data_IF_807500385654
#
_entry.id   IF_807500385654
#
_cell.length_a   1.000
_cell.length_b   1.000
_cell.length_c   1.000
_cell.angle_alpha   90.00
_cell.angle_beta   90.00
_cell.angle_gamma   90.00
#
_symmetry.space_group_name_H-M   'P 1'
#
loop_
_entity.id
_entity.type
_entity.pdbx_description
1 polymer ?
#
# COMPACT_ATOMS: atom_id res chain seq x y z
N UNK A 1 -9.04 53.97 -16.17
CA UNK A 1 -9.14 52.39 -15.59
C UNK A 1 -10.10 51.50 -16.87
N UNK A 2 -9.77 51.85 -18.10
CA UNK A 2 -9.87 50.85 -19.02
C UNK A 2 -8.57 49.89 -19.17
N UNK A 3 -7.52 50.32 -19.28
CA UNK A 3 -6.36 49.85 -19.79
C UNK A 3 -5.98 48.40 -18.67
N UNK A 4 -6.25 49.18 -17.29
CA UNK A 4 -5.60 47.76 -16.12
C UNK A 4 -7.01 46.29 -16.43
N UNK A 5 -8.23 46.39 -16.86
CA UNK A 5 -9.18 45.31 -16.98
C UNK A 5 -8.30 44.88 -18.46
N UNK A 6 -8.39 45.04 -19.24
CA UNK A 6 -7.49 44.87 -20.68
C UNK A 6 -6.12 43.92 -20.28
N UNK A 7 -5.35 44.69 -19.56
CA UNK A 7 -3.94 43.58 -18.98
C UNK A 7 -4.94 42.59 -17.82
N UNK A 8 -5.40 42.62 -17.09
CA UNK A 8 -5.94 41.70 -16.52
C UNK A 8 -6.37 40.28 -17.56
N UNK A 9 -7.53 40.79 -18.01
CA UNK A 9 -8.02 40.21 -19.29
C UNK A 9 -6.93 38.99 -19.94
N UNK A 10 -5.68 39.48 -20.50
CA UNK A 10 -4.85 39.11 -21.16
C UNK A 10 -3.96 38.21 -20.11
N UNK A 11 -3.48 38.81 -19.19
CA UNK A 11 -2.97 37.91 -18.03
C UNK A 11 -3.87 36.51 -17.66
N UNK A 12 -4.98 36.42 -17.60
CA UNK A 12 -5.61 35.45 -17.42
C UNK A 12 -6.21 34.61 -18.27
N UNK A 13 -5.91 35.05 -20.00
CA UNK A 13 -5.78 34.28 -21.30
C UNK A 13 -4.32 33.73 -21.44
N UNK A 14 -3.56 34.09 -20.58
CA UNK A 14 -2.09 33.24 -20.97
C UNK A 14 -1.98 32.32 -20.15
N UNK A 15 -2.51 32.47 -18.90
CA UNK A 15 -2.75 31.26 -17.54
C UNK A 15 -3.42 30.32 -17.87
N UNK A 16 -4.58 30.63 -19.05
CA UNK A 16 -5.28 29.13 -19.35
C UNK A 16 -4.99 28.74 -20.12
N UNK A 17 -3.86 29.03 -21.08
CA UNK A 17 -3.37 28.25 -22.35
C UNK A 17 -2.36 26.91 -21.61
N UNK A 18 -1.49 27.21 -20.41
CA UNK A 18 -1.01 25.79 -19.97
C UNK A 18 -1.70 25.08 -19.43
N UNK A 19 -2.31 24.01 -20.65
CA UNK A 19 -2.22 22.73 -20.20
C UNK A 19 -1.07 21.73 -19.32
N UNK A 20 -1.56 21.06 -18.39
CA UNK A 20 -0.13 20.49 -17.82
C UNK A 20 0.04 19.80 -19.40
N UNK A 21 1.27 20.20 -19.82
CA UNK A 21 2.20 19.49 -20.91
C UNK A 21 1.72 17.75 -20.19
N UNK A 22 0.63 16.85 -20.47
CA UNK A 22 1.20 15.60 -20.64
C UNK A 22 2.59 14.92 -20.76
N UNK A 23 3.33 14.61 -19.89
CA UNK A 23 4.62 14.25 -20.03
C UNK A 23 4.62 13.15 -21.10
N UNK A 24 5.01 13.38 -22.19
CA UNK A 24 6.01 12.52 -23.08
C UNK A 24 6.58 11.58 -22.27
N UNK A 25 6.60 10.88 -21.35
CA UNK A 25 7.54 9.67 -21.54
C UNK A 25 8.20 9.24 -22.38
N UNK A 26 9.04 9.86 -22.85
CA UNK A 26 9.98 8.83 -24.05
C UNK A 26 9.77 7.58 -23.55
N UNK A 27 9.32 6.83 -24.30
CA UNK A 27 9.49 4.62 -23.64
C UNK A 27 11.40 5.02 -23.31
N UNK A 28 10.84 4.58 -22.87
CA UNK A 28 12.65 4.48 -21.59
C UNK A 28 13.41 3.06 -22.28
N UNK A 29 14.90 2.76 -22.31
CA UNK A 29 15.18 1.76 -23.14
C UNK A 29 15.22 1.01 -21.22
N UNK A 30 15.06 -0.60 -21.61
CA UNK A 30 15.01 -1.74 -20.11
C UNK A 30 16.46 -1.40 -19.90
N UNK A 31 17.62 -1.11 -20.20
CA UNK A 31 18.86 -0.78 -19.81
C UNK A 31 18.97 0.14 -18.68
N UNK A 32 18.27 1.29 -18.67
CA UNK A 32 17.50 2.78 -17.98
C UNK A 32 16.95 1.95 -17.02
N UNK A 33 15.76 1.64 -16.86
CA UNK A 33 14.84 1.06 -15.81
C UNK A 33 15.35 -0.12 -15.22
N UNK A 34 16.35 -1.03 -15.93
CA UNK A 34 16.76 -2.21 -14.56
C UNK A 34 17.56 -1.72 -13.66
N UNK A 35 17.01 -2.00 -12.34
CA UNK A 35 17.94 -1.51 -11.38
C UNK A 35 16.95 -0.65 -10.63
N UNK A 36 16.09 0.68 -11.53
CA UNK A 36 15.51 1.49 -10.59
C UNK A 36 14.63 1.64 -9.30
N UNK A 37 14.18 1.85 -8.61
CA UNK A 37 13.14 1.36 -7.32
C UNK A 37 11.59 1.50 -8.42
N UNK A 38 11.01 1.20 -7.78
CA UNK A 38 9.37 1.16 -8.18
C UNK A 38 8.11 0.36 -6.93
N UNK A 39 7.42 0.48 -7.63
CA UNK A 39 5.94 0.46 -6.25
C UNK A 39 5.43 -0.75 -7.01
N UNK A 40 5.27 -0.36 -8.34
CA UNK A 40 4.27 -1.10 -9.52
C UNK A 40 4.80 -1.09 -10.33
N UNK A 41 4.09 -2.18 -11.27
CA UNK A 41 4.63 -3.16 -12.47
C UNK A 41 4.87 -1.65 -13.70
N UNK A 42 3.73 -0.96 -13.55
CA UNK A 42 3.94 -0.20 -14.72
C UNK A 42 5.06 1.15 -14.45
N UNK A 43 5.99 1.13 -13.55
CA UNK A 43 7.30 1.76 -13.28
C UNK A 43 8.12 1.06 -14.11
N UNK A 44 8.00 0.10 -14.14
CA UNK A 44 8.93 -1.03 -14.95
C UNK A 44 8.89 -1.28 -16.27
N UNK A 45 7.87 -0.21 -16.96
CA UNK A 45 7.14 -0.68 -18.74
C UNK A 45 8.41 0.25 -19.40
N UNK A 46 9.29 -0.61 -20.08
CA UNK A 46 10.34 -0.76 -21.06
C UNK A 46 10.06 -0.70 -22.43
N UNK A 47 10.43 -0.22 -23.24
CA UNK A 47 10.95 -0.68 -24.91
C UNK A 47 11.30 -1.95 -25.00
N UNK A 48 11.24 -2.92 -24.99
CA UNK A 48 11.61 -4.29 -25.15
C UNK A 48 12.25 -4.44 -26.48
N UNK A 49 13.66 -4.55 -26.16
CA UNK A 49 14.50 -4.73 -27.22
C UNK A 49 14.53 -6.74 -27.49
N UNK A 50 14.76 -7.15 -28.73
CA UNK A 50 14.31 -8.44 -29.28
C UNK A 50 15.19 -9.31 -28.10
N UNK A 51 16.01 -9.12 -27.35
CA UNK A 51 16.59 -9.54 -26.22
C UNK A 51 16.40 -9.70 -25.03
N UNK A 52 15.42 -8.53 -24.25
CA UNK A 52 15.65 -8.46 -23.59
C UNK A 52 14.00 -8.67 -22.69
N UNK A 53 14.80 -9.50 -21.64
CA UNK A 53 13.27 -9.66 -20.58
C UNK A 53 12.75 -8.87 -20.34
N UNK A 54 11.05 -8.74 -19.88
CA UNK A 54 10.01 -8.04 -19.54
C UNK A 54 10.59 -7.98 -18.50
N UNK A 55 10.53 -6.72 -17.63
CA UNK A 55 10.97 -6.63 -16.35
C UNK A 55 9.49 -6.05 -15.48
N UNK A 56 9.72 -6.45 -14.09
CA UNK A 56 9.02 -6.77 -13.24
C UNK A 56 8.90 -5.55 -12.45
N UNK A 57 8.53 -5.08 -11.25
CA UNK A 57 8.41 -4.44 -10.04
C UNK A 57 8.82 -5.89 -9.27
N UNK A 58 9.91 -6.12 -8.76
CA UNK A 58 10.31 -7.45 -7.54
C UNK A 58 9.59 -7.15 -6.11
N UNK A 59 9.65 -8.00 -5.46
CA UNK A 59 9.45 -8.18 -4.57
C UNK A 59 10.20 -7.10 -3.29
N UNK A 60 11.61 -6.91 -3.71
CA UNK A 60 12.48 -5.69 -3.09
C UNK A 60 12.60 -4.70 -3.62
N UNK A 61 11.41 -4.13 -4.51
CA UNK A 61 10.91 -2.84 -4.80
C UNK A 61 12.01 -2.26 -5.81
N UNK A 62 12.21 -3.19 -6.93
CA UNK A 62 13.29 -2.98 -8.02
C UNK A 62 12.68 -3.33 -8.94
N UNK A 63 12.93 -2.57 -10.03
CA UNK A 63 12.96 -3.21 -11.87
C UNK A 63 13.77 -3.88 -12.29
N UNK A 64 13.05 -5.53 -11.78
CA UNK A 64 14.44 -6.88 -12.55
C UNK A 64 13.44 -7.63 -13.32
N UNK A 65 14.05 -8.35 -13.74
CA UNK A 65 13.35 -9.37 -14.15
C UNK A 65 12.82 -10.53 -12.84
N UNK A 66 11.88 -11.16 -13.97
CA UNK A 66 10.43 -12.02 -13.00
C UNK A 66 11.22 -13.28 -12.16
N UNK A 67 11.52 -13.28 -10.75
CA UNK A 67 12.23 -14.37 -10.00
C UNK A 67 11.04 -15.15 -9.51
N UNK A 68 11.39 -16.42 -9.26
CA UNK A 68 10.38 -17.34 -8.62
C UNK A 68 9.95 -16.84 -7.46
N UNK A 69 10.60 -16.29 -6.56
CA UNK A 69 9.75 -15.68 -5.41
C UNK A 69 9.12 -14.59 -6.09
N UNK A 70 9.39 -13.45 -6.80
CA UNK A 70 7.61 -12.66 -7.07
C UNK A 70 6.95 -13.49 -7.53
N UNK A 71 6.91 -15.04 -7.50
CA UNK A 71 5.11 -15.71 -7.91
C UNK A 71 4.66 -15.68 -6.31
N UNK A 72 5.43 -16.02 -5.60
CA UNK A 72 4.95 -16.05 -3.97
C UNK A 72 4.53 -14.90 -3.26
N UNK A 73 5.39 -13.73 -3.45
CA UNK A 73 5.14 -12.72 -3.21
C UNK A 73 4.03 -11.97 -3.49
N UNK A 74 3.77 -12.35 -4.96
CA UNK A 74 2.28 -11.45 -5.63
C UNK A 74 1.00 -11.98 -5.09
N UNK A 75 1.21 -13.36 -4.17
CA UNK A 75 0.08 -14.15 -3.61
C UNK A 75 -0.13 -13.70 -2.19
N UNK A 76 0.61 -12.70 -2.34
CA UNK A 76 0.27 -12.38 -0.15
C UNK A 76 -0.52 -11.50 -0.40
N UNK A 77 -1.44 -10.72 0.76
CA UNK A 77 -2.42 -9.86 0.85
C UNK A 77 -1.79 -8.76 0.69
N UNK A 78 -1.94 -7.46 0.22
CA UNK A 78 -1.16 -6.04 0.21
C UNK A 78 0.52 -6.64 0.33
N UNK A 79 1.22 -7.01 -0.48
CA UNK A 79 2.87 -7.14 -0.49
C UNK A 79 3.68 -6.37 -0.46
N UNK A 80 3.32 -4.76 0.30
CA UNK A 80 4.12 -3.84 0.38
C UNK A 80 3.88 -3.58 2.29
N UNK A 81 2.46 -4.65 2.52
CA UNK A 81 2.27 -3.86 4.16
C UNK A 81 2.44 -5.26 4.89
N UNK A 82 2.33 -6.20 4.15
CA UNK A 82 2.42 -7.29 4.86
C UNK A 82 3.98 -7.70 5.17
N UNK A 83 4.12 -8.60 6.37
CA UNK A 83 5.46 -8.09 6.84
C UNK A 83 5.94 -6.96 7.30
N UNK A 84 5.61 -5.67 7.17
CA UNK A 84 6.25 -4.32 7.03
C UNK A 84 5.66 -3.85 9.07
N UNK A 85 6.69 -3.43 9.30
CA UNK A 85 6.74 -2.49 10.99
C UNK A 85 5.84 -2.11 11.08
N UNK A 86 4.70 -2.39 12.33
CA UNK A 86 3.33 -1.77 12.95
C UNK A 86 3.54 -1.66 14.31
N UNK A 87 2.95 -0.58 14.51
CA UNK A 87 2.49 -0.17 16.31
C UNK A 87 1.17 -0.66 16.60
N UNK A 88 0.40 -0.69 15.62
CA UNK A 88 -1.40 -0.80 16.18
C UNK A 88 -1.67 -1.26 14.97
N UNK A 89 -2.95 -1.88 14.86
CA UNK A 89 -3.56 -2.70 13.89
C UNK A 89 -3.95 -1.30 12.76
N UNK A 90 -4.22 -0.40 13.17
CA UNK A 90 -4.72 0.74 12.11
C UNK A 90 -3.41 0.98 10.95
N UNK A 91 -2.12 0.54 11.41
CA UNK A 91 -0.74 0.55 10.75
C UNK A 91 -0.81 -0.42 9.33
N UNK A 92 -1.61 -1.73 9.31
CA UNK A 92 -1.98 -2.35 8.64
C UNK A 92 -2.95 -2.32 7.97
N UNK A 93 -3.45 -0.91 6.94
CA UNK A 93 -4.11 -1.44 6.05
C UNK A 93 -4.35 -1.90 4.33
N UNK A 94 -5.13 -2.79 4.98
CA UNK A 94 -5.34 -3.83 3.47
C UNK A 94 -6.58 -3.66 3.35
N UNK A 95 -7.07 -3.57 1.27
CA UNK A 95 -8.41 -3.47 1.36
C UNK A 95 -8.76 -4.98 0.81
N UNK A 96 -7.67 -5.99 0.65
CA UNK A 96 -8.08 -7.34 0.14
C UNK A 96 -8.13 -7.99 1.22
N UNK A 97 -7.55 -7.85 2.35
CA UNK A 97 -7.30 -8.80 3.61
C UNK A 97 -7.54 -8.61 4.50
N UNK A 98 -8.32 -8.71 5.75
CA UNK A 98 -7.86 -8.27 7.41
C UNK A 98 -6.48 -8.00 7.50
N UNK A 99 -5.53 -7.21 7.82
CA UNK A 99 -3.98 -7.46 8.40
C UNK A 99 -3.94 -6.78 10.17
N UNK A 100 -3.62 -7.99 10.76
CA UNK A 100 -3.28 -6.85 12.13
C UNK A 100 -1.81 -6.96 12.92
N UNK A 101 -1.50 -5.81 13.38
CA UNK A 101 -0.32 -5.59 13.99
C UNK A 101 -0.01 -6.98 14.97
N UNK A 102 0.68 -8.29 14.81
CA UNK A 102 1.16 -9.26 16.00
C UNK A 102 2.84 -9.05 15.71
N UNK A 103 3.36 -8.85 16.61
CA UNK A 103 5.19 -8.81 17.15
C UNK A 103 5.26 -7.70 16.32
N UNK A 104 4.97 -6.33 16.34
CA UNK A 104 5.82 -5.47 15.66
C UNK A 104 5.15 -6.04 13.59
N UNK A 105 4.89 -6.70 13.64
CA UNK A 105 4.66 -6.81 11.74
C UNK A 105 3.24 -7.08 11.63
N UNK A 106 2.85 -6.71 10.39
CA UNK A 106 1.29 -6.31 9.61
C UNK A 106 0.74 -7.64 9.28
N UNK A 107 0.58 -8.53 10.09
CA UNK A 107 0.11 -10.39 9.66
C UNK A 107 -1.14 -10.47 9.20
N UNK A 108 -1.80 -12.13 8.72
CA UNK A 108 -2.80 -11.95 8.74
C UNK A 108 -4.19 -12.31 9.36
N UNK A 109 -4.60 -11.75 9.97
CA UNK A 109 -5.77 -11.96 11.12
C UNK A 109 -5.95 -13.50 11.13
N UNK A 110 -5.44 -14.13 12.34
CA UNK A 110 -6.21 -15.97 12.55
C UNK A 110 -7.27 -15.45 12.53
N UNK A 111 -7.94 -16.82 12.05
CA UNK A 111 -9.45 -16.92 12.06
C UNK A 111 -9.58 -17.61 13.43
N UNK A 112 -9.84 -17.20 14.30
CA UNK A 112 -10.37 -17.98 15.95
C UNK A 112 -11.51 -18.27 15.02
N UNK A 113 -11.65 -19.47 14.97
CA UNK A 113 -12.47 -20.51 15.35
C UNK A 113 -12.90 -20.60 16.63
N UNK A 114 -13.88 -19.68 16.60
CA UNK A 114 -14.64 -20.36 18.16
C UNK A 114 -15.27 -21.53 18.28
N UNK A 115 -14.12 -22.33 18.81
CA UNK A 115 -14.49 -23.18 19.99
C UNK A 115 -14.56 -22.55 21.16
N UNK A 116 -15.89 -22.45 21.49
CA UNK A 116 -16.33 -22.12 22.78
C UNK A 116 -16.02 -23.46 23.69
N UNK A 117 -14.38 -23.67 23.98
CA UNK A 117 -14.17 -24.87 25.08
C UNK A 117 -13.95 -23.67 26.36
N UNK A 118 -15.47 -23.77 27.15
CA UNK A 118 -15.70 -23.88 28.63
C UNK A 118 -14.54 -24.24 29.41
N UNK A 119 -13.31 -23.02 29.68
CA UNK A 119 -12.74 -23.21 30.74
C UNK A 119 -12.09 -21.81 31.39
N UNK A 120 -12.53 -21.10 31.97
CA UNK A 120 -12.04 -21.25 33.66
C UNK A 120 -11.30 -19.98 33.48
N UNK A 121 -11.58 -18.96 33.92
CA UNK A 121 -10.70 -17.80 34.65
C UNK A 121 -12.01 -17.30 35.74
N UNK A 122 -12.07 -17.84 36.43
CA UNK A 122 -12.80 -17.18 37.74
C UNK A 122 -11.64 -16.16 38.54
N UNK A 123 -12.69 -14.58 37.70
CA UNK A 123 -11.93 -13.40 38.44
C UNK A 123 -13.24 -12.60 38.36
N UNK A 124 -13.27 -12.03 39.43
CA UNK A 124 -14.39 -10.99 39.54
C UNK A 124 -16.02 -10.79 39.95
N UNK A 125 -16.29 -10.58 41.00
CA UNK A 125 -17.06 -9.53 41.38
C UNK A 125 -18.91 -9.43 40.75
N UNK A 126 -19.43 -10.10 42.03
CA UNK A 126 -20.60 -9.48 42.71
C UNK A 126 -20.54 -9.62 43.91
N UNK A 127 -20.06 -8.99 45.06
CA UNK A 127 -20.29 -8.11 45.98
C UNK A 127 -21.68 -7.61 46.53
N UNK A 128 -23.01 -8.60 46.79
CA UNK A 128 -24.29 -8.17 47.29
C UNK A 128 -24.68 -9.17 48.39
N UNK A 129 -23.88 -8.45 49.59
CA UNK A 129 -24.39 -7.72 50.71
C UNK A 129 -25.38 -9.22 51.19
N UNK A 130 -24.58 -10.09 51.88
CA UNK A 130 -25.16 -10.96 52.84
C UNK A 130 -25.17 -10.56 54.59
N UNK A 131 -26.13 -9.63 55.03
CA UNK A 131 -26.44 -9.80 56.56
C UNK A 131 -27.73 -9.06 56.65
N UNK A 132 -28.91 -9.61 57.26
CA UNK A 132 -29.56 -8.87 58.32
C UNK A 132 -30.31 -10.13 58.57
N UNK A 133 -30.10 -11.39 59.39
CA UNK A 133 -30.64 -10.90 60.99
C UNK A 133 -31.73 -11.92 61.31
N UNK A 134 -31.47 -13.02 62.11
CA UNK A 134 -32.30 -13.82 63.31
C UNK A 134 -33.64 -14.67 62.72
#
# INVERSE_FOLDING_TARGET
>A
MKLMKTLLVLVVTVLTVCEPRHIRDWPQSCSVVRGTRCSEDSECTCVMSRSSPSLICSYRNWCEEKSPLDEIWRKLPCPLIYKSLCMEDADCPCSEAPLICEDRECVRAKKTFARNTTSSSAVDLIKLHDRSFL
#
